data_IF_860787270243
#
_entry.id   IF_860787270243
#
_cell.length_a   1.000
_cell.length_b   1.000
_cell.length_c   1.000
_cell.angle_alpha   90.00
_cell.angle_beta   90.00
_cell.angle_gamma   90.00
#
_symmetry.space_group_name_H-M   'P 1'
#
loop_
_entity.id
_entity.type
_entity.pdbx_description
1 polymer ?
#
# COMPACT_ATOMS: atom_id res chain seq x y z
N UNK A 1 -7.56 -41.09 55.89
CA UNK A 1 -7.41 -42.43 55.64
C UNK A 1 -8.61 -43.43 55.95
N UNK A 2 -9.23 -43.18 56.80
CA UNK A 2 -10.61 -43.74 57.50
C UNK A 2 -11.95 -43.38 56.49
N UNK A 3 -12.20 -42.22 56.28
CA UNK A 3 -12.98 -41.28 55.97
C UNK A 3 -14.60 -42.31 55.01
N UNK A 4 -13.37 -42.93 53.88
CA UNK A 4 -14.51 -43.02 52.60
C UNK A 4 -14.52 -44.87 53.26
N UNK A 5 -13.64 -45.40 53.23
CA UNK A 5 -13.64 -47.45 53.82
C UNK A 5 -14.93 -47.20 54.70
N UNK A 6 -14.63 -46.27 55.89
CA UNK A 6 -15.52 -46.02 57.06
C UNK A 6 -16.99 -45.90 56.41
N UNK A 7 -17.14 -44.59 56.12
CA UNK A 7 -18.53 -44.68 55.08
C UNK A 7 -19.29 -45.67 54.07
N UNK A 8 -18.86 -46.93 53.78
CA UNK A 8 -18.86 -48.01 52.83
C UNK A 8 -18.93 -49.06 53.68
N UNK A 9 -18.12 -49.10 54.97
CA UNK A 9 -17.85 -50.17 55.77
C UNK A 9 -19.14 -50.20 56.78
N UNK A 10 -19.31 -48.78 57.41
CA UNK A 10 -20.22 -48.88 58.97
C UNK A 10 -21.83 -49.54 58.04
N UNK A 11 -22.40 -49.26 57.33
CA UNK A 11 -23.96 -49.60 57.10
C UNK A 11 -23.96 -51.14 56.85
N UNK A 12 -22.82 -52.32 56.23
CA UNK A 12 -22.75 -53.40 56.44
C UNK A 12 -22.21 -53.88 57.49
N UNK A 13 -21.73 -53.64 58.41
CA UNK A 13 -21.65 -53.91 59.94
C UNK A 13 -22.94 -53.75 60.74
N UNK A 14 -23.47 -52.31 60.67
CA UNK A 14 -24.96 -51.81 61.66
C UNK A 14 -25.33 -52.73 60.92
N UNK A 15 -25.99 -53.71 59.64
CA UNK A 15 -26.95 -54.11 59.13
C UNK A 15 -26.78 -55.92 59.42
N UNK A 16 -25.25 -56.15 59.95
CA UNK A 16 -25.39 -57.11 59.68
C UNK A 16 -25.40 -57.54 61.76
N UNK A 17 -25.00 -56.26 62.81
CA UNK A 17 -25.14 -56.28 64.19
C UNK A 17 -26.77 -56.32 63.99
N UNK A 18 -27.65 -55.42 63.33
CA UNK A 18 -29.20 -55.68 63.77
C UNK A 18 -29.53 -56.72 63.09
N UNK A 19 -28.89 -57.53 62.21
CA UNK A 19 -29.28 -59.14 61.76
C UNK A 19 -29.06 -60.44 63.12
N UNK A 20 -28.43 -59.67 64.11
CA UNK A 20 -27.75 -60.83 64.67
C UNK A 20 -28.51 -60.40 66.30
N UNK A 21 -28.95 -59.32 66.37
CA UNK A 21 -29.72 -58.66 67.15
C UNK A 21 -31.22 -59.08 67.01
N UNK A 22 -31.67 -59.43 65.80
CA UNK A 22 -32.99 -59.36 65.31
C UNK A 22 -33.05 -61.25 65.86
N UNK A 23 -32.06 -61.60 65.43
CA UNK A 23 -32.06 -63.29 65.60
C UNK A 23 -32.35 -63.60 66.65
N UNK A 24 -31.24 -63.10 67.84
CA UNK A 24 -31.70 -63.29 69.22
C UNK A 24 -32.74 -63.25 69.83
N UNK A 25 -33.19 -61.84 69.07
CA UNK A 25 -34.40 -61.62 69.92
C UNK A 25 -35.99 -62.70 69.62
N UNK A 26 -35.87 -62.85 68.10
CA UNK A 26 -36.90 -64.03 67.74
C UNK A 26 -36.67 -65.27 68.45
N UNK A 27 -35.51 -65.80 69.09
CA UNK A 27 -35.59 -67.41 69.02
C UNK A 27 -34.97 -67.21 70.77
N UNK A 28 -35.05 -66.51 71.50
CA UNK A 28 -34.34 -66.25 72.88
C UNK A 28 -34.57 -67.51 73.86
N UNK A 29 -35.30 -68.23 73.38
CA UNK A 29 -35.53 -69.64 74.18
C UNK A 29 -34.56 -70.74 74.09
N UNK A 30 -34.24 -70.69 72.78
CA UNK A 30 -33.41 -71.61 71.87
C UNK A 30 -31.55 -71.42 72.34
N UNK A 31 -31.25 -70.85 73.20
CA UNK A 31 -29.91 -70.05 73.23
C UNK A 31 -28.99 -71.29 73.85
N UNK A 32 -28.10 -72.12 73.15
CA UNK A 32 -27.12 -73.18 74.00
C UNK A 32 -25.95 -72.45 73.59
N UNK A 33 -24.83 -72.75 75.09
CA UNK A 33 -23.15 -72.43 74.34
C UNK A 33 -23.10 -72.30 73.26
N UNK A 34 -22.98 -73.69 72.22
CA UNK A 34 -22.91 -73.61 71.10
C UNK A 34 -23.43 -72.56 69.99
N UNK A 35 -24.64 -72.01 70.10
CA UNK A 35 -25.11 -70.84 69.53
C UNK A 35 -24.01 -69.57 69.59
N UNK A 36 -24.01 -69.44 71.02
CA UNK A 36 -23.41 -67.99 71.31
C UNK A 36 -21.83 -68.23 70.56
N UNK A 37 -21.62 -69.18 70.63
CA UNK A 37 -20.07 -69.56 69.44
C UNK A 37 -20.23 -69.30 67.91
N UNK A 38 -21.35 -69.78 67.64
CA UNK A 38 -21.66 -69.33 66.40
C UNK A 38 -21.94 -68.04 65.65
N UNK A 39 -22.52 -67.49 66.82
CA UNK A 39 -22.77 -66.21 66.62
C UNK A 39 -21.46 -65.16 67.03
N UNK A 40 -20.57 -65.32 67.34
CA UNK A 40 -19.13 -65.25 67.25
C UNK A 40 -19.17 -65.25 66.27
N UNK A 41 -18.62 -66.10 65.45
CA UNK A 41 -18.08 -66.56 64.39
C UNK A 41 -18.93 -65.86 63.60
N UNK A 42 -19.95 -65.22 63.23
CA UNK A 42 -20.58 -64.51 62.04
C UNK A 42 -20.41 -62.90 62.26
N UNK A 43 -20.21 -62.79 63.65
CA UNK A 43 -19.88 -61.55 63.62
C UNK A 43 -18.35 -60.94 63.30
N UNK A 44 -17.59 -61.80 63.94
CA UNK A 44 -16.43 -62.07 63.02
C UNK A 44 -16.03 -61.62 62.03
N UNK A 45 -16.82 -63.04 61.04
CA UNK A 45 -16.88 -62.42 59.54
C UNK A 45 -17.55 -61.42 58.97
N UNK A 46 -18.46 -61.17 59.87
CA UNK A 46 -19.45 -59.64 59.33
C UNK A 46 -18.06 -58.26 58.88
N UNK A 47 -17.53 -59.01 60.07
CA UNK A 47 -16.47 -57.32 60.53
C UNK A 47 -15.47 -57.33 59.50
N UNK A 48 -14.78 -58.50 59.29
CA UNK A 48 -13.83 -58.92 58.35
C UNK A 48 -14.22 -58.68 56.84
N UNK A 49 -15.46 -58.99 56.66
CA UNK A 49 -16.07 -58.95 55.24
C UNK A 49 -16.40 -57.54 55.30
N UNK A 50 -16.91 -56.64 55.91
CA UNK A 50 -17.29 -55.34 55.82
C UNK A 50 -16.63 -54.80 55.25
N UNK A 51 -15.21 -54.88 56.48
CA UNK A 51 -13.77 -54.57 56.22
C UNK A 51 -12.76 -54.43 55.14
N UNK A 52 -12.73 -55.61 54.61
CA UNK A 52 -12.21 -55.87 52.97
C UNK A 52 -13.21 -55.61 52.12
N UNK A 53 -14.27 -55.18 51.96
CA UNK A 53 -15.04 -54.90 51.12
C UNK A 53 -15.36 -53.37 50.86
N UNK A 54 -15.23 -52.59 51.74
CA UNK A 54 -14.67 -51.03 51.72
C UNK A 54 -13.59 -50.88 51.41
N UNK A 55 -12.39 -51.34 51.66
CA UNK A 55 -11.38 -51.13 51.05
C UNK A 55 -11.29 -51.49 49.49
N UNK A 56 -11.74 -52.66 49.52
CA UNK A 56 -11.78 -52.84 47.65
C UNK A 56 -12.39 -51.81 46.66
N UNK A 57 -13.59 -50.87 47.65
CA UNK A 57 -14.38 -50.11 47.00
C UNK A 57 -13.52 -48.37 46.96
N UNK A 58 -13.14 -48.30 48.02
CA UNK A 58 -12.63 -47.05 48.80
C UNK A 58 -11.31 -46.65 47.93
N UNK A 59 -10.17 -47.87 47.97
CA UNK A 59 -9.23 -47.67 47.61
C UNK A 59 -9.10 -46.88 45.94
N UNK A 60 -9.39 -47.70 44.61
CA UNK A 60 -9.71 -46.83 43.52
C UNK A 60 -10.45 -46.19 43.50
N UNK A 61 -11.43 -45.69 43.84
CA UNK A 61 -11.92 -44.12 43.82
C UNK A 61 -10.75 -43.40 44.24
N UNK A 62 -9.99 -43.49 45.50
CA UNK A 62 -9.17 -42.45 46.14
C UNK A 62 -8.64 -42.30 45.03
N UNK A 63 -7.49 -43.54 44.57
CA UNK A 63 -6.51 -43.02 43.46
C UNK A 63 -6.79 -42.27 42.81
N UNK A 64 -8.22 -42.47 41.84
CA UNK A 64 -9.07 -41.96 40.48
C UNK A 64 -8.88 -40.12 41.09
N UNK A 65 -9.31 -40.15 42.29
CA UNK A 65 -9.70 -38.53 42.96
C UNK A 65 -8.63 -37.94 43.20
N UNK A 66 -7.20 -38.51 43.61
CA UNK A 66 -5.81 -38.16 43.89
C UNK A 66 -5.54 -37.37 42.20
N UNK A 67 -5.10 -38.62 41.35
CA UNK A 67 -4.91 -37.96 39.99
C UNK A 67 -5.18 -37.10 39.20
N UNK A 68 -6.83 -37.36 39.59
CA UNK A 68 -7.89 -36.02 39.06
C UNK A 68 -7.46 -34.68 40.14
N UNK A 69 -7.36 -34.36 40.72
CA UNK A 69 -6.84 -33.13 41.53
C UNK A 69 -5.04 -33.05 41.06
N UNK A 70 -4.33 -33.94 40.77
CA UNK A 70 -3.21 -33.90 40.23
C UNK A 70 -3.49 -32.95 38.55
N UNK A 71 -4.25 -33.93 37.52
CA UNK A 71 -4.79 -33.16 36.26
C UNK A 71 -5.14 -31.90 36.88
N UNK A 72 -6.41 -31.39 38.03
CA UNK A 72 -6.53 -30.24 38.43
C UNK A 72 -5.84 -28.76 38.20
N UNK A 73 -4.45 -29.60 38.89
CA UNK A 73 -3.49 -28.89 39.17
C UNK A 73 -2.38 -28.05 37.81
N UNK A 74 -2.69 -29.16 36.78
CA UNK A 74 -1.49 -28.87 35.38
C UNK A 74 -1.03 -30.00 35.78
N UNK A 75 -1.16 -30.91 36.10
CA UNK A 75 -0.33 -32.05 35.67
C UNK A 75 -0.93 -32.93 34.52
N UNK A 76 -0.83 -32.64 33.19
CA UNK A 76 -1.75 -33.31 32.18
C UNK A 76 -1.07 -34.48 31.98
N UNK A 77 0.13 -35.17 32.03
CA UNK A 77 0.52 -36.13 32.46
C UNK A 77 -0.33 -37.46 33.21
N UNK A 78 -0.72 -36.91 33.99
CA UNK A 78 -1.78 -37.61 35.21
C UNK A 78 -2.48 -38.67 34.39
N UNK A 79 -2.23 -39.73 35.15
CA UNK A 79 -2.89 -41.09 34.56
C UNK A 79 -3.31 -41.96 35.62
N UNK A 80 -4.28 -42.88 35.60
CA UNK A 80 -4.90 -43.75 36.41
C UNK A 80 -4.65 -45.10 35.70
N UNK A 81 -4.38 -46.08 36.57
CA UNK A 81 -3.81 -47.59 36.10
C UNK A 81 -4.81 -48.29 36.92
N UNK A 82 -6.00 -48.60 36.82
CA UNK A 82 -6.63 -49.78 37.78
C UNK A 82 -6.23 -51.30 37.48
N UNK A 83 -6.16 -52.33 38.23
CA UNK A 83 -6.16 -53.82 37.66
C UNK A 83 -7.97 -54.59 38.57
N UNK A 84 -8.52 -53.25 38.52
CA UNK A 84 -10.43 -54.06 39.02
C UNK A 84 -10.41 -53.93 37.33
N UNK A 85 -11.95 -54.74 36.81
CA UNK A 85 -12.42 -55.53 35.63
C UNK A 85 -13.84 -54.93 35.72
N UNK A 86 -13.99 -54.24 36.88
CA UNK A 86 -15.80 -53.12 36.88
C UNK A 86 -15.72 -51.90 36.27
N UNK A 87 -16.62 -51.10 36.59
CA UNK A 87 -17.24 -49.79 36.33
C UNK A 87 -15.74 -48.77 36.62
N UNK A 88 -15.30 -48.94 37.84
CA UNK A 88 -14.10 -48.11 38.29
C UNK A 88 -12.91 -48.06 37.65
N UNK A 89 -12.53 -49.52 36.91
CA UNK A 89 -11.73 -49.46 35.86
C UNK A 89 -12.00 -49.00 34.42
N UNK A 90 -13.76 -48.46 34.14
CA UNK A 90 -13.57 -48.02 32.80
C UNK A 90 -14.44 -46.49 33.11
N UNK A 91 -14.44 -46.29 34.25
CA UNK A 91 -14.66 -44.63 34.60
C UNK A 91 -12.38 -44.15 34.42
N UNK A 92 -11.87 -45.22 34.60
CA UNK A 92 -10.25 -44.80 34.85
C UNK A 92 -9.65 -44.86 33.50
N UNK A 93 -10.41 -45.21 32.51
CA UNK A 93 -9.86 -44.79 30.93
C UNK A 93 -10.81 -43.85 30.46
N UNK A 94 -12.09 -43.64 30.78
CA UNK A 94 -12.94 -42.48 30.76
C UNK A 94 -12.03 -41.41 31.18
N UNK A 95 -11.12 -41.16 32.31
CA UNK A 95 -10.45 -39.99 32.92
C UNK A 95 -9.00 -40.21 32.00
N UNK A 96 -8.39 -40.96 31.61
CA UNK A 96 -7.27 -40.77 31.07
C UNK A 96 -7.32 -40.62 29.36
N UNK A 97 -8.43 -40.64 28.93
CA UNK A 97 -9.28 -39.91 27.61
C UNK A 97 -8.71 -38.20 27.73
N UNK A 98 -9.52 -37.84 28.83
CA UNK A 98 -10.09 -36.89 29.23
C UNK A 98 -8.67 -36.27 29.53
N UNK A 99 -7.45 -36.45 30.37
CA UNK A 99 -5.80 -36.33 29.99
C UNK A 99 -5.73 -36.38 29.03
N UNK A 100 -5.33 -37.11 28.34
CA UNK A 100 -5.08 -37.16 27.11
C UNK A 100 -5.31 -36.12 26.30
N UNK A 101 -6.86 -35.90 26.06
CA UNK A 101 -7.40 -34.50 25.10
C UNK A 101 -6.81 -33.34 25.47
N UNK A 102 -7.11 -33.67 26.70
CA UNK A 102 -6.27 -32.02 27.76
C UNK A 102 -4.84 -31.91 27.13
N UNK A 103 -3.77 -32.63 27.38
CA UNK A 103 -2.65 -32.42 26.85
C UNK A 103 -2.04 -32.43 25.40
N UNK A 104 -3.02 -32.86 24.65
CA UNK A 104 -2.58 -32.43 23.19
C UNK A 104 -3.29 -30.98 22.64
N UNK A 105 -4.73 -30.72 23.60
CA UNK A 105 -5.38 -28.79 23.37
C UNK A 105 -3.86 -28.43 24.25
N UNK A 106 -2.71 -28.73 25.06
CA UNK A 106 -2.28 -27.87 25.57
C UNK A 106 -0.95 -27.98 24.25
N UNK A 107 -0.86 -28.76 24.49
CA UNK A 107 0.49 -28.89 23.07
C UNK A 107 0.32 -28.19 21.78
N UNK A 108 -1.25 -28.37 21.01
CA UNK A 108 -1.50 -27.96 20.05
C UNK A 108 -1.43 -26.46 20.14
N UNK A 109 -1.87 -25.70 21.77
CA UNK A 109 -1.68 -24.18 21.98
C UNK A 109 -0.73 -23.95 21.27
N UNK A 110 0.10 -24.12 22.42
CA UNK A 110 1.79 -24.06 22.37
C UNK A 110 2.55 -24.07 21.22
N UNK A 111 2.37 -24.97 20.31
CA UNK A 111 2.88 -24.55 19.03
C UNK A 111 2.15 -24.07 17.79
N UNK A 112 1.06 -23.17 18.27
CA UNK A 112 0.49 -22.67 17.51
C UNK A 112 1.01 -21.13 18.05
N UNK A 113 0.80 -20.95 19.36
CA UNK A 113 1.77 -19.35 20.14
C UNK A 113 2.97 -19.44 19.44
N UNK A 114 3.94 -20.37 19.11
CA UNK A 114 5.11 -20.18 18.39
C UNK A 114 4.89 -20.35 17.04
N UNK A 115 4.08 -20.73 16.27
CA UNK A 115 4.03 -20.60 15.19
C UNK A 115 3.43 -19.11 14.28
N UNK A 116 2.74 -18.52 15.65
CA UNK A 116 2.30 -17.10 15.49
C UNK A 116 3.31 -16.21 15.45
N UNK A 117 4.05 -16.27 16.64
CA UNK A 117 5.77 -15.58 16.80
C UNK A 117 6.21 -15.55 15.69
N UNK A 118 7.06 -16.44 15.06
CA UNK A 118 7.54 -16.77 14.15
C UNK A 118 6.80 -16.06 13.06
N UNK A 119 5.70 -16.25 12.71
CA UNK A 119 5.23 -14.88 11.79
C UNK A 119 4.78 -13.85 11.78
N UNK A 120 4.37 -13.39 13.24
CA UNK A 120 4.58 -11.68 13.32
C UNK A 120 6.30 -11.30 13.19
N UNK A 121 7.31 -12.14 13.70
CA UNK A 121 8.81 -11.64 13.72
C UNK A 121 9.09 -11.77 11.80
N UNK A 122 8.70 -12.69 11.20
CA UNK A 122 8.84 -12.41 9.73
C UNK A 122 7.92 -11.41 8.57
N UNK A 123 6.89 -11.12 9.26
CA UNK A 123 6.16 -9.74 8.67
C UNK A 123 6.95 -8.71 9.27
N UNK A 124 7.08 -8.72 10.31
CA UNK A 124 7.63 -7.47 10.75
C UNK A 124 8.85 -6.99 9.93
N UNK A 125 10.04 -7.82 9.85
CA UNK A 125 11.02 -7.94 9.23
C UNK A 125 10.93 -7.70 8.07
N UNK A 126 9.71 -8.14 7.04
CA UNK A 126 9.48 -7.57 5.30
C UNK A 126 9.07 -6.51 5.64
N UNK A 127 8.22 -5.95 6.34
CA UNK A 127 7.84 -4.59 6.60
C UNK A 127 8.86 -3.75 7.06
N UNK A 128 9.72 -3.71 7.26
CA UNK A 128 10.70 -2.81 7.80
C UNK A 128 11.81 -2.47 6.48
N UNK A 129 11.74 -3.92 5.74
CA UNK A 129 12.45 -4.38 4.29
C UNK A 129 11.86 -2.89 3.70
N UNK A 130 10.76 -3.08 3.58
CA UNK A 130 9.61 -2.56 2.57
C UNK A 130 9.57 -1.24 2.92
N UNK A 131 9.58 -0.28 4.47
CA UNK A 131 9.82 1.03 4.69
C UNK A 131 11.03 1.46 3.93
N UNK A 132 11.99 0.32 4.30
CA UNK A 132 13.87 0.89 4.33
C UNK A 132 13.58 1.02 2.88
N UNK A 133 13.14 0.48 1.71
CA UNK A 133 12.97 0.27 0.69
C UNK A 133 11.91 1.47 -0.23
N UNK A 134 10.88 2.12 0.61
CA UNK A 134 10.14 3.46 0.29
C UNK A 134 11.23 4.39 0.61
N UNK A 135 11.61 4.75 1.75
CA UNK A 135 12.68 5.61 2.20
C UNK A 135 13.75 5.91 0.78
N UNK A 136 14.18 5.01 0.92
CA UNK A 136 15.67 5.13 -0.58
C UNK A 136 14.74 5.62 -1.32
N UNK A 137 13.16 5.39 -2.23
CA UNK A 137 12.91 5.55 -2.88
C UNK A 137 12.37 6.62 -3.07
N UNK A 138 12.22 7.63 -1.85
CA UNK A 138 11.22 8.96 -1.61
C UNK A 138 12.85 10.08 -1.36
N UNK A 139 13.88 9.39 -0.89
CA UNK A 139 15.16 10.06 -1.29
C UNK A 139 15.22 10.21 -2.66
N UNK A 140 15.71 9.20 -3.20
CA UNK A 140 16.39 9.19 -4.49
C UNK A 140 15.07 10.17 -5.67
N UNK A 141 13.48 10.26 -5.55
CA UNK A 141 12.93 11.11 -5.87
C UNK A 141 13.22 12.53 -5.23
N UNK A 142 13.44 13.09 -4.25
CA UNK A 142 13.50 14.33 -4.20
C UNK A 142 14.96 14.54 -4.38
N UNK A 143 15.84 14.00 -4.39
CA UNK A 143 17.10 14.13 -5.09
C UNK A 143 16.93 14.69 -6.56
N UNK A 144 15.97 13.78 -7.13
CA UNK A 144 15.48 14.17 -8.57
C UNK A 144 14.99 15.20 -8.63
N UNK A 145 13.72 15.72 -7.72
CA UNK A 145 12.91 16.87 -7.62
C UNK A 145 14.17 18.01 -7.77
N UNK A 146 14.81 18.16 -6.53
CA UNK A 146 15.69 19.04 -6.47
C UNK A 146 16.52 19.85 -7.56
N UNK A 147 17.10 18.17 -8.45
CA UNK A 147 17.98 18.59 -9.24
C UNK A 147 17.11 19.62 -10.10
N UNK A 148 15.68 19.10 -10.75
CA UNK A 148 14.94 19.26 -11.70
C UNK A 148 14.42 20.98 -11.60
N UNK A 149 14.26 21.21 -10.19
CA UNK A 149 13.84 22.43 -9.84
C UNK A 149 14.94 23.64 -10.12
N UNK A 150 16.23 23.00 -9.75
CA UNK A 150 17.79 23.87 -10.11
C UNK A 150 17.61 23.95 -11.45
N UNK A 151 17.40 23.29 -12.70
CA UNK A 151 17.14 23.28 -14.03
C UNK A 151 16.06 24.51 -14.47
N UNK A 152 15.07 23.93 -14.03
CA UNK A 152 13.96 24.91 -14.18
C UNK A 152 14.23 26.43 -13.68
N UNK A 153 14.87 26.65 -12.86
CA UNK A 153 15.40 27.97 -12.25
C UNK A 153 16.45 28.66 -13.58
N UNK A 154 17.18 27.91 -13.74
CA UNK A 154 18.67 28.04 -14.77
C UNK A 154 17.60 28.22 -16.15
N UNK A 155 17.44 27.19 -16.35
CA UNK A 155 16.24 28.07 -17.77
C UNK A 155 15.11 28.98 -17.58
N UNK A 156 14.86 29.16 -16.57
CA UNK A 156 14.21 30.68 -16.31
C UNK A 156 14.89 31.65 -16.37
N UNK A 157 16.41 31.94 -15.36
CA UNK A 157 17.55 32.88 -16.10
C UNK A 157 17.41 33.16 -17.10
N UNK A 158 17.74 32.35 -18.17
CA UNK A 158 18.19 31.86 -19.24
C UNK A 158 16.97 32.67 -20.70
N UNK A 159 16.06 31.82 -19.89
CA UNK A 159 14.65 33.03 -20.97
C UNK A 159 14.81 34.14 -20.46
N UNK A 160 14.87 34.75 -19.42
CA UNK A 160 14.73 36.09 -19.08
C UNK A 160 15.71 36.82 -19.38
N UNK A 161 16.78 36.16 -19.56
CA UNK A 161 18.25 37.15 -20.54
C UNK A 161 17.80 37.21 -21.58
N UNK A 162 17.53 36.32 -22.82
CA UNK A 162 17.27 35.61 -23.87
C UNK A 162 15.91 37.04 -24.19
N UNK A 163 15.09 36.98 -23.45
CA UNK A 163 13.84 37.77 -23.74
C UNK A 163 14.25 39.83 -23.45
N UNK A 164 15.33 39.65 -22.43
CA UNK A 164 15.86 41.08 -22.49
C UNK A 164 17.09 41.58 -23.89
N UNK A 165 17.76 40.53 -24.18
CA UNK A 165 18.36 41.07 -25.03
C UNK A 165 17.20 40.84 -26.24
N UNK A 166 16.11 39.87 -26.85
CA UNK A 166 15.68 40.62 -27.62
C UNK A 166 14.56 41.37 -27.90
N UNK A 167 14.51 41.97 -26.71
CA UNK A 167 13.63 43.36 -26.65
C UNK A 167 15.06 44.88 -26.87
N UNK A 168 16.18 44.60 -26.83
CA UNK A 168 17.13 45.49 -26.86
C UNK A 168 17.48 45.10 -28.31
N UNK A 169 17.63 44.33 -29.12
CA UNK A 169 17.57 43.97 -30.67
C UNK A 169 16.29 44.94 -31.08
N UNK A 170 15.03 44.44 -30.75
CA UNK A 170 14.10 45.42 -31.69
C UNK A 170 14.27 46.68 -31.75
N UNK A 171 14.79 46.68 -30.34
CA UNK A 171 14.68 48.82 -29.82
C UNK A 171 16.13 49.30 -31.38
N UNK A 172 16.95 48.41 -31.07
CA UNK A 172 18.43 48.51 -32.09
C UNK A 172 18.03 48.80 -33.52
N UNK A 173 17.21 47.29 -34.10
CA UNK A 173 16.41 47.36 -35.55
C UNK A 173 15.58 48.54 -35.76
N UNK A 174 15.04 48.75 -34.94
CA UNK A 174 13.83 49.79 -34.81
C UNK A 174 14.74 51.56 -35.13
N UNK A 175 15.87 51.18 -34.54
CA UNK A 175 17.03 52.79 -34.72
C UNK A 175 17.38 52.77 -36.10
N UNK A 176 17.90 51.46 -36.61
CA UNK A 176 18.35 51.45 -37.50
C UNK A 176 17.74 51.76 -38.92
N UNK A 177 16.17 50.80 -39.00
CA UNK A 177 15.41 51.58 -39.94
C UNK A 177 15.14 52.62 -40.02
N UNK A 178 14.83 53.84 -39.19
CA UNK A 178 14.75 54.96 -38.79
C UNK A 178 15.71 55.50 -39.12
N UNK A 179 17.24 55.24 -39.19
CA UNK A 179 18.19 55.82 -39.82
C UNK A 179 18.15 55.23 -40.99
N UNK A 180 17.81 54.46 -41.54
CA UNK A 180 18.05 53.80 -43.25
C UNK A 180 16.49 55.01 -44.06
N UNK A 181 15.70 54.68 -43.08
CA UNK A 181 14.49 55.87 -43.59
C UNK A 181 14.66 57.36 -44.14
N UNK A 182 15.92 58.11 -43.06
CA UNK A 182 15.96 59.11 -42.94
C UNK A 182 17.16 59.34 -43.66
N UNK A 183 17.96 58.23 -44.23
CA UNK A 183 19.17 58.49 -45.55
C UNK A 183 18.25 58.52 -46.44
N UNK A 184 17.30 57.53 -46.93
CA UNK A 184 16.38 57.21 -48.39
C UNK A 184 15.89 58.66 -48.27
N UNK A 185 15.26 59.18 -47.83
CA UNK A 185 14.36 60.24 -47.64
C UNK A 185 15.51 61.62 -47.85
N UNK A 186 16.52 61.54 -47.42
CA UNK A 186 17.49 63.08 -47.59
C UNK A 186 18.09 62.30 -49.32
N UNK A 187 18.22 61.60 -49.51
CA UNK A 187 18.98 60.76 -51.04
C UNK A 187 17.48 61.44 -51.96
N UNK A 188 16.10 60.81 -51.55
CA UNK A 188 15.59 61.07 -52.61
C UNK A 188 15.36 62.71 -52.90
N UNK A 189 14.81 63.37 -51.41
CA UNK A 189 14.83 64.93 -51.47
C UNK A 189 16.01 65.93 -52.60
N UNK A 190 16.81 64.98 -52.31
CA UNK A 190 18.37 65.58 -53.20
C UNK A 190 17.78 65.64 -54.59
N UNK A 191 17.71 64.19 -55.17
CA UNK A 191 17.26 63.81 -56.51
C UNK A 191 16.05 64.76 -56.70
N UNK A 192 14.85 64.51 -56.17
CA UNK A 192 13.71 65.40 -56.34
C UNK A 192 14.27 67.19 -56.69
N UNK A 193 14.55 67.23 -55.92
CA UNK A 193 15.41 69.06 -56.12
C UNK A 193 16.27 69.29 -57.24
N UNK A 194 17.25 68.20 -57.86
CA UNK A 194 17.75 68.11 -59.12
C UNK A 194 17.06 68.40 -60.08
N UNK A 195 16.53 67.28 -59.95
CA UNK A 195 15.08 66.65 -61.03
C UNK A 195 14.11 67.90 -61.67
N UNK A 196 13.76 68.54 -60.15
CA UNK A 196 12.81 69.98 -60.34
C UNK A 196 13.43 70.93 -60.85
N UNK A 197 15.13 71.39 -60.65
CA UNK A 197 15.61 72.43 -61.03
C UNK A 197 16.07 72.06 -62.72
N UNK A 198 15.78 70.87 -62.87
CA UNK A 198 16.24 70.68 -64.61
C UNK A 198 14.99 70.75 -65.69
N UNK A 199 14.04 71.06 -64.67
CA UNK A 199 12.21 71.18 -65.29
C UNK A 199 12.69 72.21 -66.08
N UNK A 200 12.60 73.29 -65.82
CA UNK A 200 12.70 74.64 -66.78
C UNK A 200 13.41 74.54 -67.85
N UNK A 201 14.62 73.92 -67.79
CA UNK A 201 15.36 74.12 -68.78
C UNK A 201 15.46 72.94 -69.47
N UNK A 202 14.81 71.76 -69.80
CA UNK A 202 14.13 70.90 -70.71
C UNK A 202 13.04 71.95 -71.33
N UNK A 203 12.07 72.17 -70.41
CA UNK A 203 11.07 73.26 -71.29
C UNK A 203 11.31 74.33 -72.29
N UNK A 204 12.58 75.01 -71.72
CA UNK A 204 12.76 75.44 -72.25
C UNK A 204 13.82 75.41 -73.87
N UNK A 205 14.26 73.85 -73.99
CA UNK A 205 14.73 73.47 -74.84
C UNK A 205 13.66 72.91 -75.74
N UNK A 206 12.18 72.51 -74.78
CA UNK A 206 10.89 72.13 -76.16
C UNK A 206 10.82 73.37 -76.97
N UNK A 207 10.47 74.75 -75.40
CA UNK A 207 10.19 76.08 -77.04
C UNK A 207 10.96 76.09 -77.37
N UNK A 208 12.18 76.13 -77.11
CA UNK A 208 13.43 76.38 -78.68
C UNK A 208 13.22 75.37 -79.89
N UNK A 209 13.11 74.14 -79.79
CA UNK A 209 12.67 73.00 -80.03
C UNK A 209 11.38 73.76 -81.46
N UNK A 210 10.43 73.82 -80.66
CA UNK A 210 8.87 74.58 -81.34
C UNK A 210 9.39 75.50 -82.17
N UNK A 211 9.90 76.93 -81.98
CA UNK A 211 10.66 77.40 -82.87
C UNK A 211 11.30 77.25 -83.47
N UNK A 212 12.60 76.50 -83.72
CA UNK A 212 12.69 75.58 -84.50
C UNK A 212 12.42 75.00 -85.85
N UNK A 213 11.46 74.10 -85.19
CA UNK A 213 10.33 73.53 -86.45
C UNK A 213 9.68 74.38 -87.21
N UNK A 214 9.03 75.78 -86.34
CA UNK A 214 8.31 76.91 -87.09
C UNK A 214 9.16 77.68 -88.22
N UNK A 215 10.36 77.82 -87.75
CA UNK A 215 11.32 78.30 -88.83
C UNK A 215 11.49 77.60 -89.86
N UNK A 216 11.82 75.73 -89.69
CA UNK A 216 11.87 74.94 -90.62
C UNK A 216 10.39 75.08 -91.51
N UNK A 217 9.27 75.10 -91.23
CA UNK A 217 8.42 74.97 -92.05
C UNK A 217 8.19 76.72 -92.86
N UNK A 218 8.47 77.77 -92.19
CA UNK A 218 8.43 79.02 -92.92
C UNK A 218 9.26 79.01 -94.16
N UNK A 219 10.21 78.34 -93.83
CA UNK A 219 11.72 77.73 -94.75
C UNK A 219 11.59 77.19 -95.42
N UNK A 220 10.47 76.20 -95.69
CA UNK A 220 10.10 75.11 -96.71
C UNK A 220 8.61 75.65 -97.79
N UNK A 221 8.63 76.59 -97.00
CA UNK A 221 7.13 77.74 -97.99
C UNK A 221 8.07 78.43 -98.28
N UNK A 222 8.66 79.48 -98.50
CA UNK A 222 9.84 80.13 -99.18
C UNK A 222 10.54 79.07 -100.14
N UNK A 223 10.92 78.22 -99.98
CA UNK A 223 11.93 77.44 -100.42
C UNK A 223 10.62 76.74 -101.96
N UNK A 224 9.21 76.36 -101.55
CA UNK A 224 8.13 76.24 -102.71
C UNK A 224 7.67 77.65 -103.13
N UNK A 225 8.11 78.64 -102.75
CA UNK A 225 7.68 79.87 -103.60
C UNK A 225 8.98 80.17 -104.28
N UNK A 226 9.92 79.98 -104.20
CA UNK A 226 11.33 80.19 -104.71
C UNK A 226 11.12 79.44 -106.38
N UNK A 227 10.72 77.89 -105.71
CA UNK A 227 10.38 76.96 -106.83
C UNK A 227 9.24 77.31 -107.81
N UNK A 228 8.12 78.06 -107.07
CA UNK A 228 7.61 78.52 -108.14
C UNK A 228 7.48 79.27 -109.14
N UNK A 229 8.49 80.32 -108.38
CA UNK A 229 8.74 81.64 -109.36
C UNK A 229 10.28 80.99 -110.58
N UNK A 230 10.82 80.07 -109.92
CA UNK A 230 11.48 79.35 -110.71
C UNK A 230 10.76 78.51 -111.66
N UNK A 231 9.96 78.10 -111.75
CA UNK A 231 9.23 77.16 -112.65
C UNK A 231 8.49 78.10 -113.48
N UNK A 232 7.93 79.50 -113.33
CA UNK A 232 7.41 80.94 -114.02
C UNK A 232 8.18 81.33 -114.77
N UNK A 233 9.62 81.00 -113.94
CA UNK A 233 11.29 81.75 -115.42
C UNK A 233 11.29 80.66 -116.34
N UNK A 234 11.07 78.94 -116.08
CA UNK A 234 11.50 77.94 -116.70
C UNK A 234 10.36 78.00 -118.00
N UNK A 235 9.13 78.50 -117.79
CA UNK A 235 8.25 78.49 -118.64
C UNK A 235 7.92 79.65 -119.64
N UNK A 236 8.56 80.67 -119.36
CA UNK A 236 9.46 81.68 -120.26
C UNK A 236 10.00 81.19 -121.43
N UNK A 237 10.90 80.42 -121.51
CA UNK A 237 11.97 79.78 -122.18
C UNK A 237 11.47 78.63 -123.33
N UNK A 238 10.33 78.66 -123.43
CA UNK A 238 9.65 77.57 -124.63
C UNK A 238 9.00 78.38 -125.77
#
# INVERSE_FOLDING_TARGET
>A
MARISYKISVPVILAGFFAIVAFIALDYQRLNAGFYLLLLFIAIYVFFFGFATGQRFASPVKKLLERATELSKGNLSSRVYLETKDEISELAKVFNEIAEDLEQSHAKEESTERSVDIKVKAKTQALEETINALEQKVQNRTIELQRLVADLDRFKGESKTKEAESVLLREELQKLKEGAKRIIYKKLSKKRKTAKAAVPGIKKIVEDLEKLQKQSRETEEEAEELISKVRKVKERIK
#
